data_IF_188180187440
#
_entry.id   IF_188180187440
#
_cell.length_a   1.000
_cell.length_b   1.000
_cell.length_c   1.000
_cell.angle_alpha   90.00
_cell.angle_beta   90.00
_cell.angle_gamma   90.00
#
_symmetry.space_group_name_H-M   'P 1'
#
loop_
_entity.id
_entity.type
_entity.pdbx_description
1 polymer ?
#
# COMPACT_ATOMS: atom_id res chain seq x y z
N UNK A 1 5.93 9.06 -12.48
CA UNK A 1 7.23 9.31 -11.72
C UNK A 1 7.48 8.21 -10.36
N UNK A 2 6.87 8.74 -9.65
CA UNK A 2 6.67 8.41 -8.03
C UNK A 2 6.01 7.01 -8.24
N UNK A 3 4.72 7.09 -8.43
CA UNK A 3 4.19 5.15 -8.66
C UNK A 3 5.11 4.33 -9.81
N UNK A 4 5.31 4.85 -10.85
CA UNK A 4 6.48 3.77 -11.55
C UNK A 4 7.37 3.66 -11.02
N UNK A 5 8.01 4.27 -10.15
CA UNK A 5 9.55 4.12 -9.07
C UNK A 5 8.95 2.97 -8.35
N UNK A 6 7.79 3.16 -7.80
CA UNK A 6 7.56 2.02 -6.47
C UNK A 6 7.26 0.84 -7.29
N UNK A 7 6.14 0.71 -8.31
CA UNK A 7 5.84 -0.64 -9.52
C UNK A 7 7.12 -1.20 -9.49
N UNK A 8 8.54 -0.47 -9.90
CA UNK A 8 9.60 -1.22 -10.81
C UNK A 8 10.33 -1.71 -9.54
N UNK A 9 10.64 -0.86 -8.16
CA UNK A 9 10.42 -1.45 -6.91
C UNK A 9 9.82 -2.94 -6.71
N UNK A 10 8.72 -2.98 -6.36
CA UNK A 10 7.79 -3.67 -6.36
C UNK A 10 8.13 -5.13 -7.49
N UNK A 11 8.31 -4.75 -8.82
CA UNK A 11 8.78 -6.17 -9.57
C UNK A 11 9.94 -6.71 -9.13
N UNK A 12 11.41 -5.62 -9.05
CA UNK A 12 12.17 -6.19 -8.24
C UNK A 12 12.36 -7.24 -7.47
N UNK A 13 11.43 -6.92 -6.43
CA UNK A 13 11.38 -7.41 -5.00
C UNK A 13 10.49 -8.40 -4.94
N UNK A 14 9.76 -8.56 -5.42
CA UNK A 14 7.70 -9.59 -6.02
C UNK A 14 8.01 -10.00 -6.80
N UNK A 15 9.28 -11.23 -7.60
CA UNK A 15 8.98 -11.59 -8.80
C UNK A 15 7.75 -12.12 -9.62
N UNK A 16 7.02 -11.53 -9.90
CA UNK A 16 5.69 -11.79 -10.75
C UNK A 16 4.39 -11.00 -10.24
N UNK A 17 4.81 -9.91 -9.28
CA UNK A 17 3.41 -8.95 -9.14
C UNK A 17 3.05 -8.78 -10.03
N UNK A 18 1.38 -8.58 -10.08
CA UNK A 18 0.56 -8.02 -11.03
C UNK A 18 0.30 -6.47 -10.19
N UNK A 19 0.84 -5.77 -11.09
CA UNK A 19 0.58 -4.24 -10.51
C UNK A 19 -0.31 -3.26 -10.81
N UNK A 20 -1.36 -2.93 -10.69
CA UNK A 20 -2.26 -1.70 -11.38
C UNK A 20 -2.65 -0.37 -10.80
N UNK A 21 -1.84 0.40 -11.43
CA UNK A 21 -1.85 1.61 -11.03
C UNK A 21 -3.06 2.58 -11.79
N UNK A 22 -3.63 3.00 -10.45
CA UNK A 22 -4.83 3.83 -10.60
C UNK A 22 -4.72 5.35 -9.80
N UNK A 23 -5.03 6.57 -10.39
CA UNK A 23 -5.08 7.58 -10.53
C UNK A 23 -6.13 8.44 -9.60
N UNK A 24 -7.57 8.02 -9.52
CA UNK A 24 -8.78 8.29 -8.81
C UNK A 24 -9.06 7.37 -8.06
N UNK A 25 -10.11 7.71 -6.80
CA UNK A 25 -10.38 7.17 -5.92
C UNK A 25 -11.41 6.12 -6.52
N UNK A 26 -12.60 6.70 -7.85
CA UNK A 26 -13.41 5.61 -8.24
C UNK A 26 -12.67 4.20 -8.85
N UNK A 27 -11.32 4.36 -9.38
CA UNK A 27 -10.68 3.51 -9.77
C UNK A 27 -10.41 2.88 -8.77
N UNK A 28 -9.85 3.32 -8.02
CA UNK A 28 -9.01 2.48 -6.76
C UNK A 28 -9.56 1.37 -6.26
N UNK A 29 -11.10 1.91 -5.78
CA UNK A 29 -11.96 1.01 -5.55
C UNK A 29 -12.74 0.35 -6.33
N UNK A 30 -12.89 0.36 -7.65
CA UNK A 30 -13.15 -1.05 -8.81
C UNK A 30 -12.57 -1.70 -8.80
N UNK A 31 -10.85 -1.17 -8.92
CA UNK A 31 -9.71 -2.29 -8.71
C UNK A 31 -9.69 -3.25 -7.46
N UNK A 32 -9.68 -2.25 -6.12
CA UNK A 32 -9.58 -3.05 -4.79
C UNK A 32 -10.96 -4.57 -5.52
N UNK A 33 -12.50 -4.22 -5.68
CA UNK A 33 -13.48 -5.39 -5.67
C UNK A 33 -13.37 -6.51 -6.74
N UNK A 34 -12.32 -6.06 -7.33
CA UNK A 34 -11.94 -7.04 -8.86
C UNK A 34 -10.63 -7.79 -8.48
N UNK A 35 -9.84 -7.30 -7.74
CA UNK A 35 -8.59 -8.10 -7.71
C UNK A 35 -8.35 -9.10 -6.35
N UNK A 36 -7.91 -10.85 -7.23
CA UNK A 36 -8.33 -11.70 -6.01
C UNK A 36 -7.08 -11.43 -4.71
N UNK A 37 -7.58 -12.00 -3.36
CA UNK A 37 -6.63 -11.79 -2.49
C UNK A 37 -5.62 -12.78 -2.58
N UNK A 38 -4.26 -12.83 -2.18
CA UNK A 38 -3.51 -11.36 -1.31
C UNK A 38 -3.45 -10.24 -2.17
N UNK A 39 -3.97 -9.45 -1.82
CA UNK A 39 -3.30 -7.92 -2.63
C UNK A 39 -2.93 -6.67 -1.46
N UNK A 40 -2.12 -5.71 -1.84
CA UNK A 40 -2.01 -4.71 -0.79
C UNK A 40 -1.99 -3.34 -1.62
N UNK A 41 -2.49 -2.62 -0.87
CA UNK A 41 -2.81 -1.42 -1.79
C UNK A 41 -1.36 -0.43 -1.42
N UNK A 42 -1.37 0.37 -2.39
CA UNK A 42 -0.18 1.78 -1.94
C UNK A 42 -0.81 2.75 -2.03
N UNK A 43 -0.84 4.00 -1.18
CA UNK A 43 -1.11 5.07 -1.48
C UNK A 43 -0.26 6.37 -1.45
N UNK A 44 -0.16 6.70 -2.29
CA UNK A 44 1.03 8.07 -2.57
C UNK A 44 -0.02 9.09 -2.41
N UNK A 45 0.72 10.46 -1.57
CA UNK A 45 0.11 11.31 -1.17
C UNK A 45 -1.22 11.37 -1.02
N UNK A 46 -1.90 10.87 0.06
CA UNK A 46 -3.25 10.98 0.11
C UNK A 46 -3.86 12.00 0.48
N UNK A 47 -4.50 12.72 0.16
CA UNK A 47 -4.94 14.04 -0.06
C UNK A 47 -5.97 14.05 1.07
N UNK A 48 -6.55 13.25 1.64
CA UNK A 48 -7.11 13.07 2.95
C UNK A 48 -7.17 11.97 4.11
N UNK A 49 -7.61 12.36 5.14
CA UNK A 49 -6.72 11.68 6.29
C UNK A 49 -6.99 10.06 6.24
N UNK A 50 -6.26 9.47 6.48
CA UNK A 50 -6.52 7.78 6.61
C UNK A 50 -7.39 7.93 7.98
N UNK A 51 -7.33 7.79 9.01
CA UNK A 51 -9.18 7.87 9.52
C UNK A 51 -9.99 7.89 8.79
N UNK A 52 -11.05 6.84 8.56
CA UNK A 52 -12.28 7.14 7.68
C UNK A 52 -11.75 7.24 6.25
N UNK A 53 -10.67 6.92 5.83
CA UNK A 53 -10.48 6.99 4.21
C UNK A 53 -11.05 5.37 3.85
N UNK A 54 -12.14 5.61 2.72
CA UNK A 54 -12.96 4.85 1.83
C UNK A 54 -11.93 3.88 1.56
N UNK A 55 -10.70 3.74 0.99
CA UNK A 55 -9.79 3.01 0.91
C UNK A 55 -9.23 2.20 1.85
N UNK A 56 -8.76 2.75 3.24
CA UNK A 56 -8.36 2.47 4.14
C UNK A 56 -9.39 1.22 4.53
N UNK A 57 -10.72 2.01 4.81
CA UNK A 57 -11.26 1.13 5.56
C UNK A 57 -12.12 -0.54 4.51
N UNK A 58 -11.97 -0.35 3.17
CA UNK A 58 -12.31 -1.19 2.45
C UNK A 58 -11.14 -2.18 2.52
N UNK A 59 -9.85 -1.70 2.70
CA UNK A 59 -8.85 -2.96 2.54
C UNK A 59 -8.89 -3.40 3.97
N UNK A 60 -9.16 -2.36 5.26
CA UNK A 60 -9.22 -3.45 6.44
C UNK A 60 -10.34 -4.15 6.37
N UNK A 61 -11.68 -3.79 5.65
CA UNK A 61 -12.58 -5.07 5.75
C UNK A 61 -12.13 -6.30 5.09
N UNK A 62 -11.35 -6.54 4.10
CA UNK A 62 -11.03 -7.50 3.05
C UNK A 62 -9.54 -7.92 3.76
N UNK A 63 -9.17 -7.63 4.95
CA UNK A 63 -8.03 -8.14 5.38
C UNK A 63 -7.01 -7.57 4.98
N UNK A 64 -6.76 -6.57 3.86
CA UNK A 64 -5.32 -6.72 3.38
C UNK A 64 -4.45 -5.50 3.99
N UNK A 65 -3.32 -5.23 3.73
CA UNK A 65 -1.90 -4.57 3.94
C UNK A 65 -2.48 -3.54 2.88
N UNK A 66 -2.50 -1.73 3.51
CA UNK A 66 -1.75 -0.52 3.14
C UNK A 66 -0.55 -0.34 3.47
N UNK A 67 -0.34 0.41 2.32
CA UNK A 67 1.17 1.07 2.57
C UNK A 67 0.52 2.32 2.11
N UNK A 68 1.21 3.41 3.21
CA UNK A 68 1.02 4.65 2.68
C UNK A 68 2.11 5.59 2.35
N UNK A 69 2.61 6.14 1.61
CA UNK A 69 3.78 7.11 1.20
C UNK A 69 3.14 8.38 1.36
N UNK A 70 4.24 9.41 2.26
CA UNK A 70 3.75 10.48 2.38
C UNK A 70 5.06 11.24 2.40
N UNK A 71 5.10 12.84 2.33
CA UNK A 71 6.22 13.38 2.69
C UNK A 71 6.09 14.05 4.25
N UNK A 72 5.01 14.12 4.94
CA UNK A 72 4.15 13.94 5.78
C UNK A 72 4.44 13.00 7.14
N UNK A 73 4.61 13.59 8.09
CA UNK A 73 4.50 12.44 9.44
C UNK A 73 3.06 11.59 8.95
N UNK A 74 2.77 10.08 8.71
CA UNK A 74 1.76 9.52 9.22
C UNK A 74 1.64 9.36 10.87
N UNK A 75 0.59 9.97 11.19
CA UNK A 75 0.06 9.81 12.69
C UNK A 75 0.22 8.38 13.39
N UNK A 76 0.88 7.75 14.35
CA UNK A 76 1.17 6.62 14.97
C UNK A 76 -0.28 5.96 14.94
N UNK A 77 -1.08 7.04 15.65
CA UNK A 77 -2.44 6.41 15.86
C UNK A 77 -3.24 6.21 14.89
N UNK A 78 -2.76 6.25 13.41
CA UNK A 78 -3.48 5.56 11.97
C UNK A 78 -3.22 4.50 12.06
N UNK A 79 -1.39 3.73 12.42
CA UNK A 79 -0.66 2.85 11.95
C UNK A 79 -1.44 1.75 12.95
N UNK A 80 -1.76 0.64 12.35
CA UNK A 80 -1.90 -0.54 13.43
C UNK A 80 -1.01 -1.68 12.91
N UNK A 81 0.45 -1.17 12.37
CA UNK A 81 1.28 -2.33 12.19
C UNK A 81 1.44 -3.78 11.46
N UNK A 82 -0.51 -4.10 11.07
CA UNK A 82 -0.61 -5.17 9.93
C UNK A 82 -1.58 -4.85 8.86
N UNK A 83 -2.39 -3.90 9.24
CA UNK A 83 -3.12 -3.42 7.88
C UNK A 83 -3.11 -2.23 7.44
N UNK A 84 -2.22 -1.16 8.00
CA UNK A 84 -1.72 -0.01 7.78
C UNK A 84 0.06 0.66 8.66
N UNK A 85 0.90 0.74 6.87
CA UNK A 85 2.29 0.72 7.29
C UNK A 85 2.36 2.02 6.58
N UNK A 86 3.77 2.98 6.78
CA UNK A 86 3.78 4.35 6.41
C UNK A 86 5.43 4.15 6.15
N UNK A 87 5.40 4.75 5.01
CA UNK A 87 7.15 5.49 5.04
C UNK A 87 6.92 6.66 4.68
N UNK A 88 7.70 7.56 4.84
CA UNK A 88 8.07 9.02 4.23
C UNK A 88 9.06 9.11 2.77
N UNK A 89 8.39 9.97 1.83
CA UNK A 89 8.79 10.27 0.59
C UNK A 89 9.75 11.23 1.06
N UNK A 90 10.88 11.51 0.51
CA UNK A 90 11.35 10.51 -0.67
C UNK A 90 11.83 9.12 -0.22
N UNK A 91 11.47 7.99 -0.79
CA UNK A 91 11.46 6.61 -0.28
C UNK A 91 12.85 5.94 -1.66
N UNK A 92 13.90 4.81 -0.78
CA UNK A 92 14.78 4.30 -1.03
C UNK A 92 13.84 3.21 -1.05
N UNK A 93 14.51 2.36 -2.26
CA UNK A 93 14.51 0.70 -2.78
C UNK A 93 14.41 0.17 -1.63
N UNK A 94 15.66 0.05 -0.57
CA UNK A 94 15.48 -0.58 0.83
C UNK A 94 14.44 -0.32 1.68
N UNK A 95 13.95 1.36 1.66
CA UNK A 95 12.74 1.28 2.74
C UNK A 95 11.18 0.85 2.10
N UNK A 96 11.52 1.30 0.98
CA UNK A 96 10.09 0.18 0.23
C UNK A 96 9.99 -1.16 0.47
N UNK A 97 11.37 -1.74 -0.16
CA UNK A 97 11.67 -3.45 -0.25
C UNK A 97 11.51 -3.80 1.44
N UNK A 98 11.98 -3.02 2.32
CA UNK A 98 11.55 -3.65 3.56
C UNK A 98 10.01 -3.84 4.18
N UNK A 99 9.03 -3.03 3.50
CA UNK A 99 7.73 -2.71 3.92
C UNK A 99 6.83 -3.94 3.04
N UNK A 100 7.42 -3.95 1.64
CA UNK A 100 6.84 -5.36 0.61
C UNK A 100 7.20 -6.60 0.85
N UNK A 101 8.39 -6.61 1.95
CA UNK A 101 8.81 -7.80 2.26
C UNK A 101 8.20 -8.11 3.58
N UNK A 102 8.05 -7.41 4.77
CA UNK A 102 6.88 -7.70 5.65
C UNK A 102 4.90 -7.99 5.13
N UNK A 103 5.09 -7.01 4.60
CA UNK A 103 3.60 -7.42 3.79
C UNK A 103 3.88 -8.79 3.38
N UNK A 104 4.44 -9.36 2.44
CA UNK A 104 4.37 -10.52 1.53
C UNK A 104 4.80 -11.55 2.71
N UNK A 105 5.51 -11.57 3.82
CA UNK A 105 6.10 -12.69 4.65
C UNK A 105 4.94 -12.55 5.72
N UNK A 106 3.90 -11.45 6.13
CA UNK A 106 2.42 -11.84 7.24
C UNK A 106 1.67 -12.58 5.93
N UNK A 107 1.89 -12.81 4.82
CA UNK A 107 0.36 -13.21 4.12
C UNK A 107 0.89 -14.30 4.22
N UNK A 108 2.02 -15.26 4.26
CA UNK A 108 2.07 -16.10 4.59
C UNK A 108 2.15 -16.78 5.83
N UNK A 109 0.79 -18.28 5.73
CA UNK A 109 0.17 -18.45 6.89
C UNK A 109 1.84 -19.02 7.68
N UNK A 110 1.95 -18.76 8.77
CA UNK A 110 2.79 -19.57 9.69
C UNK A 110 1.86 -20.61 10.46
#
# INVERSE_FOLDING_TARGET
>A
MIAEDAAQIITEQVGGADIDCVATLPEAMDALQRVPVPVALLMIEPRRPLMGHPLVSAARKRGLSVIVMTEADVPDEALDGKTLLGTRLPFTSQSLGTLISQVVRDRLPG
#
